data_IF_568139427958
#
_entry.id   IF_568139427958
#
_cell.length_a   1.000
_cell.length_b   1.000
_cell.length_c   1.000
_cell.angle_alpha   90.00
_cell.angle_beta   90.00
_cell.angle_gamma   90.00
#
_symmetry.space_group_name_H-M   'P 1'
#
loop_
_entity.id
_entity.type
_entity.pdbx_description
1 polymer ?
#
# COMPACT_ATOMS: atom_id res chain seq x y z
N UNK A 1 -22.49 -42.21 31.53
CA UNK A 1 -22.05 -42.89 30.64
C UNK A 1 -21.44 -41.86 29.32
N UNK A 2 -20.30 -41.50 29.48
CA UNK A 2 -19.21 -42.25 29.82
C UNK A 2 -17.86 -41.03 30.12
N UNK A 3 -17.02 -41.74 30.84
CA UNK A 3 -15.83 -41.03 31.18
C UNK A 3 -15.36 -39.91 30.19
N UNK A 4 -14.95 -37.97 30.74
CA UNK A 4 -13.40 -38.60 31.90
C UNK A 4 -11.90 -39.06 30.96
N UNK A 5 -11.27 -37.93 30.56
CA UNK A 5 -10.21 -37.82 29.92
C UNK A 5 -9.14 -36.76 30.14
N UNK A 6 -8.50 -36.93 31.41
CA UNK A 6 -7.47 -37.38 31.85
C UNK A 6 -6.48 -35.89 31.87
N UNK A 7 -6.00 -35.33 32.67
CA UNK A 7 -4.82 -34.81 33.17
C UNK A 7 -3.51 -35.59 33.56
N UNK A 8 -2.53 -34.96 32.46
CA UNK A 8 -1.68 -35.19 33.32
C UNK A 8 0.24 -34.93 32.33
N UNK A 9 0.73 -33.69 33.19
CA UNK A 9 2.06 -32.83 32.48
C UNK A 9 3.20 -34.17 32.24
N UNK A 10 3.78 -34.26 31.55
CA UNK A 10 5.08 -35.03 31.53
C UNK A 10 6.27 -34.57 31.16
N UNK A 11 7.09 -33.73 31.89
CA UNK A 11 8.34 -32.80 31.78
C UNK A 11 9.13 -33.85 31.46
N UNK A 12 9.98 -33.87 30.34
CA UNK A 12 11.12 -34.19 29.38
C UNK A 12 11.91 -32.70 29.60
N UNK A 13 12.56 -32.32 29.69
CA UNK A 13 13.67 -31.23 30.08
C UNK A 13 14.87 -32.19 28.72
N UNK A 14 15.82 -31.41 27.89
CA UNK A 14 16.73 -31.44 27.16
C UNK A 14 17.17 -32.75 26.08
N UNK A 15 17.21 -32.00 24.92
CA UNK A 15 18.66 -32.07 24.31
C UNK A 15 19.16 -30.66 23.52
N UNK A 16 20.04 -29.93 23.83
CA UNK A 16 20.60 -29.07 22.67
C UNK A 16 21.40 -30.26 22.26
N UNK A 17 21.35 -29.92 20.79
CA UNK A 17 22.34 -30.47 19.74
C UNK A 17 22.72 -28.85 19.19
N UNK A 18 23.95 -28.29 19.24
CA UNK A 18 24.57 -27.54 18.16
C UNK A 18 24.83 -27.92 17.12
N UNK A 19 23.85 -28.02 16.21
CA UNK A 19 24.53 -28.66 14.66
C UNK A 19 24.80 -27.53 14.00
N UNK A 20 26.00 -26.43 13.82
CA UNK A 20 26.46 -25.54 12.72
C UNK A 20 26.45 -26.63 11.81
N UNK A 21 26.11 -25.88 10.41
CA UNK A 21 26.19 -26.37 9.27
C UNK A 21 25.75 -25.64 8.30
N UNK A 22 26.64 -24.80 7.24
CA UNK A 22 26.11 -24.14 6.00
C UNK A 22 25.73 -23.29 5.85
N UNK A 23 26.02 -22.37 6.11
CA UNK A 23 25.46 -20.87 4.95
C UNK A 23 25.18 -21.31 3.72
N UNK A 24 23.61 -21.76 3.49
CA UNK A 24 23.24 -21.13 2.42
C UNK A 24 23.31 -19.48 2.61
N UNK A 25 24.48 -19.47 1.48
CA UNK A 25 24.48 -18.10 0.68
C UNK A 25 22.70 -17.62 0.11
N UNK A 26 21.75 -16.92 1.28
CA UNK A 26 21.11 -16.85 0.72
C UNK A 26 21.34 -15.15 -0.70
N UNK A 27 20.93 -15.58 -1.63
CA UNK A 27 21.76 -14.74 -2.84
C UNK A 27 20.86 -13.38 -2.76
N UNK A 28 21.41 -12.21 -1.60
CA UNK A 28 20.30 -10.88 -1.61
C UNK A 28 20.79 -10.66 -2.57
N UNK A 29 18.91 -11.07 -3.34
CA UNK A 29 18.74 -10.00 -4.65
C UNK A 29 18.66 -9.00 -3.97
N UNK A 30 19.45 -7.64 -3.81
CA UNK A 30 19.65 -6.52 -3.23
C UNK A 30 17.87 -6.17 -4.09
N UNK A 31 17.84 -5.21 -2.98
CA UNK A 31 15.77 -4.57 -3.17
C UNK A 31 15.80 -4.04 -3.93
N UNK A 32 16.91 -3.27 -5.18
CA UNK A 32 17.09 -3.08 -5.79
C UNK A 32 16.06 -3.76 -7.11
N UNK A 33 15.73 -4.71 -7.39
CA UNK A 33 15.15 -5.76 -8.58
C UNK A 33 13.49 -5.89 -8.02
N UNK A 34 13.21 -5.46 -7.12
CA UNK A 34 11.73 -4.96 -6.91
C UNK A 34 11.49 -2.88 -7.27
N UNK A 35 11.11 -3.10 -8.19
CA UNK A 35 11.01 -1.65 -8.33
C UNK A 35 9.32 -2.10 -7.86
N UNK A 36 9.33 -1.80 -6.14
CA UNK A 36 7.93 -1.84 -5.80
C UNK A 36 7.93 -0.47 -6.11
N UNK A 37 6.85 -0.04 -7.19
CA UNK A 37 6.61 1.40 -7.25
C UNK A 37 6.20 2.07 -6.55
N UNK A 38 6.68 3.22 -5.70
CA UNK A 38 6.44 3.94 -5.03
C UNK A 38 5.26 4.37 -4.68
N UNK A 39 3.99 3.81 -3.80
CA UNK A 39 2.85 4.01 -3.73
C UNK A 39 2.71 5.58 -2.69
N UNK A 40 3.97 5.83 -2.30
CA UNK A 40 3.59 7.44 -1.62
C UNK A 40 4.19 8.48 -3.07
N UNK A 41 3.33 9.37 -2.58
CA UNK A 41 2.79 10.58 -3.65
C UNK A 41 3.02 11.98 -2.77
N UNK A 42 4.28 12.68 -3.20
CA UNK A 42 4.16 14.21 -2.46
C UNK A 42 3.66 15.18 -3.78
N UNK A 43 3.00 15.89 -2.90
CA UNK A 43 2.12 16.75 -3.22
C UNK A 43 2.05 18.24 -2.82
N UNK A 44 2.40 19.34 -3.56
CA UNK A 44 2.60 20.27 -3.26
C UNK A 44 1.64 21.36 -3.42
N UNK A 45 0.91 21.88 -2.54
CA UNK A 45 -0.23 22.97 -2.70
C UNK A 45 0.03 24.35 -2.23
N UNK A 46 0.52 25.25 -3.23
CA UNK A 46 0.56 26.67 -2.36
C UNK A 46 1.81 26.93 -1.33
N UNK A 47 2.76 25.94 -1.46
CA UNK A 47 3.79 25.98 -0.58
C UNK A 47 3.81 24.96 0.29
N UNK A 48 2.97 24.01 0.55
CA UNK A 48 2.98 22.97 1.61
C UNK A 48 2.56 21.83 0.89
N UNK A 49 3.52 21.00 1.75
CA UNK A 49 3.80 19.40 1.97
C UNK A 49 2.70 18.45 2.04
N UNK A 50 2.50 17.97 1.07
CA UNK A 50 0.78 17.07 1.84
C UNK A 50 2.34 15.44 1.30
N UNK A 51 1.61 14.37 2.09
CA UNK A 51 1.98 12.97 1.74
C UNK A 51 0.76 12.22 1.38
N UNK A 52 0.67 11.28 0.51
CA UNK A 52 -0.48 10.73 0.04
C UNK A 52 -0.12 9.07 -0.56
N UNK A 53 -1.15 8.03 -0.41
CA UNK A 53 -0.85 6.64 -0.35
C UNK A 53 -1.73 6.39 -1.55
N UNK A 54 -1.38 6.19 -2.62
CA UNK A 54 -1.54 5.61 -3.66
C UNK A 54 -2.74 3.83 -3.70
N UNK A 55 -3.31 3.79 -4.06
CA UNK A 55 -4.26 2.24 -3.59
C UNK A 55 -3.17 1.61 -4.86
N UNK A 56 -3.07 0.41 -4.94
CA UNK A 56 -2.30 -0.74 -5.22
C UNK A 56 -3.69 -1.47 -6.50
N UNK A 57 -3.53 -0.43 -7.68
CA UNK A 57 -5.01 -0.67 -8.49
C UNK A 57 -4.31 -0.44 -10.01
N UNK A 58 -4.87 -0.77 -11.31
CA UNK A 58 -4.19 0.04 -12.48
C UNK A 58 -4.10 1.32 -13.00
N UNK A 59 -5.72 2.29 -11.96
CA UNK A 59 -5.87 3.62 -12.09
C UNK A 59 -5.10 4.08 -10.98
N UNK A 60 -4.06 3.72 -10.77
CA UNK A 60 -3.19 4.45 -9.89
C UNK A 60 -1.52 4.06 -10.07
N UNK A 61 -1.64 2.91 -11.05
CA UNK A 61 -0.25 2.68 -11.87
C UNK A 61 -0.03 3.21 -13.04
N UNK A 62 -0.92 3.77 -13.47
CA UNK A 62 -1.56 4.50 -15.07
C UNK A 62 -1.29 5.54 -14.55
N UNK A 63 -1.69 6.34 -13.33
CA UNK A 63 -1.57 7.46 -12.92
C UNK A 63 -0.31 7.92 -12.40
N UNK A 64 0.36 7.16 -11.69
CA UNK A 64 2.02 7.57 -11.68
C UNK A 64 2.50 7.74 -12.56
N UNK A 65 1.95 6.84 -14.19
CA UNK A 65 3.26 6.98 -15.01
C UNK A 65 3.37 8.42 -15.75
N UNK A 66 2.04 9.26 -14.90
CA UNK A 66 2.03 10.40 -15.52
C UNK A 66 2.96 11.79 -14.16
N UNK A 67 3.29 11.46 -13.67
CA UNK A 67 4.54 11.75 -12.90
C UNK A 67 5.75 12.06 -13.33
N UNK A 68 6.41 13.63 -13.20
CA UNK A 68 5.78 14.84 -12.24
C UNK A 68 4.34 15.44 -12.63
N UNK A 69 3.76 15.94 -12.12
CA UNK A 69 2.25 16.54 -12.66
C UNK A 69 2.40 17.81 -11.91
N UNK A 70 2.52 18.77 -12.80
CA UNK A 70 1.88 20.33 -12.23
C UNK A 70 1.21 21.01 -13.43
N UNK A 71 -0.25 21.02 -12.58
CA UNK A 71 -1.65 21.45 -13.00
C UNK A 71 -2.01 22.58 -12.26
N UNK A 72 -2.94 23.03 -12.74
CA UNK A 72 -3.85 24.25 -11.68
C UNK A 72 -5.13 23.78 -11.75
N UNK A 73 -5.43 23.24 -10.56
CA UNK A 73 -6.92 23.02 -10.08
C UNK A 73 -7.97 23.94 -9.97
N UNK A 74 -9.36 23.32 -10.40
CA UNK A 74 -10.62 23.90 -10.45
C UNK A 74 -11.09 24.07 -9.06
N UNK A 75 -11.83 25.35 -8.01
CA UNK A 75 -12.50 24.90 -6.67
C UNK A 75 -13.57 24.74 -6.88
N UNK A 76 -14.58 23.44 -6.60
CA UNK A 76 -15.65 23.07 -6.28
C UNK A 76 -16.44 22.98 -4.91
N UNK A 77 -17.38 24.03 -5.08
CA UNK A 77 -17.80 24.43 -3.80
C UNK A 77 -16.98 24.72 -2.37
N UNK A 78 -16.02 25.13 -2.31
CA UNK A 78 -15.17 25.14 -1.73
C UNK A 78 -14.59 24.18 -0.79
N UNK A 79 -15.18 23.37 -1.60
CA UNK A 79 -14.67 21.65 -0.78
C UNK A 79 -13.64 20.37 -1.22
N UNK A 80 -13.65 20.67 -2.70
CA UNK A 80 -12.99 19.67 -3.38
C UNK A 80 -12.20 20.37 -4.41
N UNK A 81 -10.91 19.87 -4.72
CA UNK A 81 -9.96 20.65 -5.77
C UNK A 81 -10.13 19.52 -7.04
N UNK A 82 -10.38 19.81 -8.07
CA UNK A 82 -10.21 18.82 -9.07
C UNK A 82 -9.41 19.37 -10.45
N UNK A 83 -9.42 18.59 -11.28
CA UNK A 83 -8.76 18.62 -12.59
C UNK A 83 -9.14 17.92 -13.23
N UNK A 84 -9.77 17.95 -14.68
CA UNK A 84 -10.04 17.03 -15.73
C UNK A 84 -8.47 16.56 -16.37
N UNK A 85 -7.86 15.24 -16.48
CA UNK A 85 -6.73 14.34 -16.95
C UNK A 85 -7.07 14.50 -18.71
N UNK A 86 -5.86 14.96 -19.34
CA UNK A 86 -5.81 14.40 -20.69
C UNK A 86 -6.09 12.80 -20.98
N UNK A 87 -7.00 12.97 -21.44
CA UNK A 87 -7.29 11.41 -21.61
C UNK A 87 -7.44 10.12 -20.29
N UNK A 88 -8.71 9.29 -20.40
CA UNK A 88 -9.01 8.30 -19.55
C UNK A 88 -7.90 7.70 -18.85
N UNK A 89 -7.93 7.28 -17.56
CA UNK A 89 -7.21 6.03 -16.69
C UNK A 89 -8.18 5.15 -17.05
N UNK A 90 -7.69 3.64 -16.72
CA UNK A 90 -8.02 2.68 -16.59
C UNK A 90 -8.89 2.68 -15.14
N UNK A 91 -10.72 2.53 -15.29
CA UNK A 91 -11.67 2.87 -14.12
C UNK A 91 -12.14 1.77 -13.78
N UNK A 92 -12.50 1.40 -12.57
CA UNK A 92 -13.21 -0.17 -12.28
C UNK A 92 -14.30 1.02 -11.19
N UNK A 93 -15.62 2.04 -11.31
CA UNK A 93 -16.38 2.81 -10.93
C UNK A 93 -16.64 2.03 -10.31
N UNK A 94 -16.79 2.90 -8.43
CA UNK A 94 -17.64 2.41 -7.31
C UNK A 94 -18.21 3.15 -6.20
N UNK A 95 -18.99 2.94 -5.75
CA UNK A 95 -19.37 4.29 -4.93
C UNK A 95 -18.02 4.13 -3.48
N UNK A 96 -17.70 5.14 -3.02
CA UNK A 96 -16.94 5.37 -2.19
C UNK A 96 -17.30 5.04 -0.75
N UNK A 97 -18.86 5.30 -0.98
CA UNK A 97 -19.21 5.58 0.21
C UNK A 97 -18.91 7.15 0.99
N UNK A 98 -18.70 6.90 2.58
CA UNK A 98 -17.99 8.40 3.04
C UNK A 98 -16.63 8.76 2.50
N UNK A 99 -16.85 9.80 2.24
CA UNK A 99 -15.47 11.07 1.13
C UNK A 99 -14.91 11.40 2.66
N UNK A 100 -13.76 11.61 3.06
CA UNK A 100 -12.56 12.52 4.23
C UNK A 100 -12.54 13.39 3.50
N UNK A 101 -11.86 14.17 4.31
CA UNK A 101 -10.95 15.81 3.98
C UNK A 101 -9.85 14.85 3.90
N UNK A 102 -8.94 15.18 2.55
CA UNK A 102 -7.70 14.94 2.15
C UNK A 102 -7.49 13.24 1.45
N UNK A 103 -9.10 12.92 1.35
CA UNK A 103 -9.10 11.77 0.17
C UNK A 103 -9.08 11.68 -1.28
N UNK A 104 -8.32 11.48 -2.28
CA UNK A 104 -8.07 11.39 -3.45
C UNK A 104 -8.51 10.17 -4.05
N UNK A 105 -9.60 10.47 -5.14
CA UNK A 105 -10.55 10.24 -5.93
C UNK A 105 -10.09 9.94 -7.65
N UNK A 106 -10.33 9.32 -8.15
CA UNK A 106 -10.65 9.13 -9.68
C UNK A 106 -11.94 8.93 -10.21
N UNK A 107 -12.27 10.30 -10.75
CA UNK A 107 -13.93 10.83 -10.80
C UNK A 107 -14.35 10.59 -11.99
N UNK A 108 -15.02 9.95 -12.74
CA UNK A 108 -15.76 9.86 -13.92
C UNK A 108 -16.19 8.36 -14.26
#
# INVERSE_FOLDING_TARGET
>A
MKHLINIVSCFICLQGVAACSKSNDMISIPDSIVNTASTKLRITVGGSEFTSTLNDNDAATAFRARLPLTISMKDLNANEKYFDLPGYLPSSSSNPGTIQAGDLMLYG
#
